data_IF_714593572851
#
_entry.id   IF_714593572851
#
_cell.length_a   1.000
_cell.length_b   1.000
_cell.length_c   1.000
_cell.angle_alpha   90.00
_cell.angle_beta   90.00
_cell.angle_gamma   90.00
#
_symmetry.space_group_name_H-M   'P 1'
#
loop_
_entity.id
_entity.type
_entity.pdbx_description
1 polymer ?
#
# COMPACT_ATOMS: atom_id res chain seq x y z
N UNK A 1 -9.10 17.72 13.97
CA UNK A 1 -8.17 17.08 13.16
C UNK A 1 -8.13 15.99 12.66
N UNK A 2 -9.58 15.19 13.35
CA UNK A 2 -9.39 13.93 12.44
C UNK A 2 -10.04 13.57 11.39
N UNK A 3 -10.57 14.85 10.71
CA UNK A 3 -11.69 14.93 8.92
C UNK A 3 -10.27 15.00 8.66
N UNK A 4 -8.87 15.48 8.65
CA UNK A 4 -8.04 15.15 7.98
C UNK A 4 -7.35 13.97 7.42
N UNK A 5 -7.27 13.16 8.21
CA UNK A 5 -6.92 11.97 8.65
C UNK A 5 -7.80 10.86 7.51
N UNK A 6 -9.26 11.03 7.88
CA UNK A 6 -10.23 10.41 7.07
C UNK A 6 -10.55 10.44 5.47
N UNK A 7 -9.99 12.18 4.75
CA UNK A 7 -9.92 13.00 4.11
C UNK A 7 -8.49 11.99 3.05
N UNK A 8 -7.76 11.95 3.74
CA UNK A 8 -6.36 11.80 3.02
C UNK A 8 -6.24 10.19 2.87
N UNK A 9 -7.35 9.43 3.65
CA UNK A 9 -6.93 7.54 4.37
C UNK A 9 -7.95 6.95 2.95
N UNK A 10 -9.85 7.97 3.25
CA UNK A 10 -10.77 7.24 1.89
C UNK A 10 -11.12 8.29 0.94
N UNK A 11 -10.39 9.14 0.72
CA UNK A 11 -11.15 10.29 0.08
C UNK A 11 -9.83 10.28 -1.26
N UNK A 12 -8.54 10.95 -0.74
CA UNK A 12 -7.41 11.00 -1.59
C UNK A 12 -6.76 10.06 -2.62
N UNK A 13 -6.74 10.21 -3.77
CA UNK A 13 -6.42 9.10 -4.27
C UNK A 13 -4.70 9.74 -4.65
N UNK A 14 -4.18 8.56 -4.50
CA UNK A 14 -2.05 8.56 -4.79
C UNK A 14 -1.59 8.41 -6.15
N UNK A 15 -1.32 8.86 -6.35
CA UNK A 15 -0.26 8.73 -7.95
C UNK A 15 0.09 6.88 -7.89
N UNK A 16 1.05 7.42 -6.51
CA UNK A 16 2.24 6.54 -6.84
C UNK A 16 1.13 5.06 -5.85
N UNK A 17 0.26 4.93 -5.55
CA UNK A 17 -0.35 3.71 -5.44
C UNK A 17 -1.73 3.19 -6.64
N UNK A 18 -1.45 4.02 -8.00
CA UNK A 18 -2.23 3.43 -9.26
C UNK A 18 -3.61 4.11 -8.86
N UNK A 19 -3.76 5.28 -8.20
CA UNK A 19 -4.70 6.21 -8.64
C UNK A 19 -5.53 5.83 -7.58
N UNK A 20 -5.62 5.21 -5.99
CA UNK A 20 -6.29 4.35 -5.46
C UNK A 20 -6.35 5.16 -3.74
N UNK A 21 -7.25 5.12 -2.80
CA UNK A 21 -6.38 5.34 -1.21
C UNK A 21 -5.86 4.59 -0.38
N UNK A 22 -5.29 5.23 0.64
CA UNK A 22 -4.51 4.10 1.23
C UNK A 22 -5.54 3.06 2.50
N UNK A 23 -6.85 3.63 2.43
CA UNK A 23 -7.62 2.64 3.01
C UNK A 23 -7.58 1.06 2.11
N UNK A 24 -7.73 1.55 -0.02
CA UNK A 24 -8.60 0.74 -0.59
C UNK A 24 -7.33 -0.52 -0.75
N UNK A 25 -5.79 0.01 -0.64
CA UNK A 25 -4.66 -0.96 -0.87
C UNK A 25 -4.57 -1.49 0.59
N UNK A 26 -4.90 -0.80 1.90
CA UNK A 26 -4.93 -1.69 2.74
C UNK A 26 -5.37 -3.52 3.03
N UNK A 27 -7.14 -2.78 2.50
CA UNK A 27 -8.37 -3.35 2.45
C UNK A 27 -8.06 -4.70 1.60
N UNK A 28 -7.29 -4.52 0.28
CA UNK A 28 -6.99 -5.74 -0.82
C UNK A 28 -5.85 -6.56 0.08
N UNK A 29 -5.22 -5.86 0.86
CA UNK A 29 -4.17 -6.58 1.83
C UNK A 29 -4.64 -7.61 2.48
N UNK A 30 -5.82 -7.22 3.40
CA UNK A 30 -6.16 -8.37 4.13
C UNK A 30 -7.14 -8.92 3.69
N UNK A 31 -7.70 -8.99 2.24
CA UNK A 31 -8.11 -10.05 1.66
C UNK A 31 -7.59 -11.76 1.58
N UNK A 32 -7.65 -12.57 2.53
CA UNK A 32 -6.95 -13.84 2.76
C UNK A 32 -6.37 -14.29 1.82
N UNK A 33 -5.17 -13.85 1.30
CA UNK A 33 -4.21 -14.85 0.32
C UNK A 33 -3.99 -16.20 0.02
N UNK A 34 -5.45 -17.14 -0.59
CA UNK A 34 -5.36 -18.48 -0.81
C UNK A 34 -3.52 -19.08 -1.85
N UNK A 35 -2.71 -18.65 -0.89
CA UNK A 35 -1.44 -18.92 -2.23
C UNK A 35 -0.37 -17.79 -1.39
N UNK A 36 0.90 -18.26 -1.19
CA UNK A 36 2.25 -17.83 -1.30
C UNK A 36 2.92 -16.69 -0.43
N UNK A 37 3.16 -16.93 0.59
CA UNK A 37 4.20 -16.15 1.01
C UNK A 37 5.76 -15.92 -0.08
N UNK A 38 5.13 -14.70 -0.71
CA UNK A 38 6.41 -14.22 -1.26
C UNK A 38 7.11 -13.51 -0.07
N UNK A 39 8.45 -14.27 -0.21
CA UNK A 39 9.37 -13.61 1.20
C UNK A 39 9.46 -12.39 1.00
N UNK A 40 9.31 -11.26 1.81
CA UNK A 40 9.65 -10.20 2.09
C UNK A 40 10.32 -9.24 1.78
N UNK A 41 12.02 -10.06 1.29
CA UNK A 41 13.37 -9.41 1.11
C UNK A 41 13.87 -8.95 -0.36
N UNK A 42 12.89 -9.52 -1.32
CA UNK A 42 13.10 -9.27 -2.77
C UNK A 42 12.50 -7.64 -3.15
N UNK A 43 11.39 -7.74 -2.69
CA UNK A 43 11.01 -6.32 -3.04
C UNK A 43 12.06 -5.06 -2.67
N UNK A 44 12.67 -5.21 -2.17
CA UNK A 44 13.16 -3.85 -1.36
C UNK A 44 14.56 -3.87 -1.98
N UNK A 45 15.00 -4.54 -2.70
CA UNK A 45 16.39 -4.34 -2.95
C UNK A 45 16.15 -4.08 -4.35
N UNK A 46 14.98 -3.42 -5.46
CA UNK A 46 14.42 -2.87 -6.64
C UNK A 46 14.80 -1.32 -6.48
N UNK A 47 14.38 -0.59 -5.15
CA UNK A 47 14.29 0.62 -5.12
C UNK A 47 14.74 1.08 -4.75
N UNK A 48 16.24 1.26 -3.73
CA UNK A 48 17.00 1.62 -3.14
C UNK A 48 18.67 1.43 -3.31
N UNK A 49 19.39 1.54 -4.41
CA UNK A 49 20.13 1.19 -5.14
C UNK A 49 21.55 0.45 -3.89
N UNK A 50 22.09 -0.85 -3.82
CA UNK A 50 23.26 -0.95 -3.28
C UNK A 50 24.58 0.15 -3.17
N UNK A 51 24.86 -0.22 -1.70
CA UNK A 51 26.12 0.43 -1.80
C UNK A 51 27.18 -0.18 -1.55
#
# INVERSE_FOLDING_TARGET
>A
MSDYFGFYNDERLHQSLGYQTPAAVYRQGLKPSSGNRLNLTVFWSCFWGAL
#
